data_IF_645832003587
#
_entry.id   IF_645832003587
#
_cell.length_a   1.000
_cell.length_b   1.000
_cell.length_c   1.000
_cell.angle_alpha   90.00
_cell.angle_beta   90.00
_cell.angle_gamma   90.00
#
_symmetry.space_group_name_H-M   'P 1'
#
loop_
_entity.id
_entity.type
_entity.pdbx_description
1 polymer ?
#
# COMPACT_ATOMS: atom_id res chain seq x y z
N UNK A 1 -48.92 38.68 -16.79
CA UNK A 1 -48.11 38.00 -17.84
C UNK A 1 -47.10 37.39 -17.01
N UNK A 2 -46.83 35.99 -15.93
CA UNK A 2 -46.09 35.63 -15.10
C UNK A 2 -44.83 34.53 -15.78
N UNK A 3 -43.73 35.07 -15.79
CA UNK A 3 -42.60 33.62 -16.19
C UNK A 3 -42.27 33.55 -14.99
N UNK A 4 -41.90 32.47 -14.64
CA UNK A 4 -41.19 31.82 -13.22
C UNK A 4 -39.61 31.30 -13.90
N UNK A 5 -38.62 31.06 -13.97
CA UNK A 5 -37.61 30.86 -14.16
C UNK A 5 -36.60 30.38 -13.18
N UNK A 6 -37.27 28.69 -12.95
CA UNK A 6 -37.25 27.64 -12.30
C UNK A 6 -34.99 27.39 -12.27
N UNK A 7 -35.02 27.31 -11.46
CA UNK A 7 -33.20 27.44 -11.13
C UNK A 7 -32.59 26.08 -11.08
N UNK A 8 -32.51 25.35 -12.08
CA UNK A 8 -32.02 24.16 -11.79
C UNK A 8 -30.40 24.08 -10.88
N UNK A 9 -30.73 23.94 -10.06
CA UNK A 9 -28.79 23.44 -9.01
C UNK A 9 -28.41 22.23 -9.48
N UNK A 10 -27.65 22.60 -10.38
CA UNK A 10 -26.21 20.89 -10.88
C UNK A 10 -25.53 21.01 -9.30
N UNK A 11 -26.15 19.83 -9.28
CA UNK A 11 -25.48 19.35 -7.92
C UNK A 11 -25.45 17.66 -8.85
N UNK A 12 -23.89 18.17 -9.62
CA UNK A 12 -23.45 16.83 -10.04
C UNK A 12 -21.67 17.11 -10.17
N UNK A 13 -20.93 17.39 -8.99
CA UNK A 13 -19.72 16.67 -9.12
C UNK A 13 -19.13 15.58 -8.80
N UNK A 14 -19.89 14.45 -9.72
CA UNK A 14 -19.26 12.91 -9.64
C UNK A 14 -17.81 13.04 -9.38
N UNK A 15 -17.35 12.66 -8.14
CA UNK A 15 -16.05 12.23 -8.08
C UNK A 15 -15.72 11.34 -9.04
N UNK A 16 -15.34 11.24 -9.98
CA UNK A 16 -14.87 10.09 -10.76
C UNK A 16 -14.23 8.90 -9.92
N UNK A 17 -14.45 7.60 -10.45
CA UNK A 17 -14.12 6.53 -9.18
C UNK A 17 -12.58 6.28 -10.24
N UNK A 18 -12.13 6.76 -10.94
CA UNK A 18 -10.60 6.78 -11.66
C UNK A 18 -9.70 7.48 -11.10
N UNK A 19 -9.54 8.50 -10.15
CA UNK A 19 -8.84 8.96 -9.58
C UNK A 19 -8.05 7.90 -8.58
N UNK A 20 -8.82 6.68 -7.82
CA UNK A 20 -8.27 6.00 -6.84
C UNK A 20 -7.33 4.76 -6.97
N UNK A 21 -7.23 4.76 -8.38
CA UNK A 21 -6.74 3.14 -9.01
C UNK A 21 -5.14 3.53 -9.47
N UNK A 22 -4.54 4.33 -9.13
CA UNK A 22 -3.71 4.95 -9.61
C UNK A 22 -2.29 4.52 -8.03
N UNK A 23 -1.21 3.71 -8.16
CA UNK A 23 -0.42 3.80 -6.77
C UNK A 23 0.32 4.97 -6.81
N UNK A 24 0.07 5.82 -5.82
CA UNK A 24 0.93 7.21 -5.98
C UNK A 24 2.21 7.46 -6.13
N UNK A 25 2.67 6.56 -6.78
CA UNK A 25 4.48 6.25 -7.17
C UNK A 25 4.16 6.50 -8.36
N UNK A 26 3.35 6.11 -8.97
CA UNK A 26 3.19 6.18 -10.41
C UNK A 26 3.49 7.04 -11.09
N UNK A 27 2.54 8.09 -10.89
CA UNK A 27 2.00 9.65 -11.22
C UNK A 27 3.24 10.75 -11.21
N UNK A 28 4.50 9.95 -11.02
CA UNK A 28 5.80 10.95 -10.57
C UNK A 28 6.88 10.33 -10.81
N UNK A 29 7.22 8.86 -11.91
CA UNK A 29 7.96 8.10 -12.51
C UNK A 29 8.06 7.68 -13.45
N UNK A 30 9.54 8.04 -14.46
CA UNK A 30 9.13 7.47 -15.56
C UNK A 30 9.80 5.83 -15.44
N UNK A 31 8.67 4.91 -15.51
CA UNK A 31 8.82 3.75 -15.24
C UNK A 31 8.83 2.78 -16.75
N UNK A 32 9.88 1.77 -16.38
CA UNK A 32 9.92 0.81 -17.72
C UNK A 32 8.88 -0.35 -17.92
N UNK A 33 8.49 -0.19 -16.32
CA UNK A 33 6.99 -1.69 -16.36
C UNK A 33 6.41 -0.87 -15.24
N UNK A 34 5.16 -0.68 -15.56
CA UNK A 34 4.08 -0.15 -14.71
C UNK A 34 2.58 -1.17 -14.72
N UNK A 35 2.48 -2.20 -13.49
CA UNK A 35 1.27 -2.78 -13.76
C UNK A 35 0.54 -3.00 -12.59
N UNK A 36 -0.48 -1.96 -12.21
CA UNK A 36 -1.37 -1.63 -11.26
C UNK A 36 -2.38 -2.79 -11.44
N UNK A 37 -2.98 -3.43 -10.29
CA UNK A 37 -4.49 -3.32 -10.52
C UNK A 37 -5.01 -3.48 -9.08
N UNK A 38 -6.20 -2.67 -9.20
CA UNK A 38 -6.91 -2.83 -7.92
C UNK A 38 -8.19 -4.18 -8.07
N UNK A 39 -8.33 -3.86 -6.53
CA UNK A 39 -9.29 -5.09 -6.50
C UNK A 39 -10.80 -5.04 -6.64
N UNK A 40 -11.45 -5.60 -7.77
CA UNK A 40 -12.56 -4.71 -8.17
C UNK A 40 -14.16 -5.26 -7.24
N UNK A 41 -13.50 -6.08 -5.98
CA UNK A 41 -14.83 -6.32 -5.60
C UNK A 41 -14.80 -5.28 -4.32
N UNK A 42 -14.28 -4.35 -3.65
CA UNK A 42 -14.25 -3.65 -2.78
C UNK A 42 -14.61 -1.97 -3.10
N UNK A 43 -15.20 -1.39 -2.31
CA UNK A 43 -15.64 -0.37 -2.39
C UNK A 43 -14.54 0.72 -2.43
N UNK A 44 -14.81 2.32 -2.68
CA UNK A 44 -13.70 3.34 -2.86
C UNK A 44 -12.88 3.31 -1.41
N UNK A 45 -11.69 3.95 -1.96
CA UNK A 45 -10.17 3.19 -0.54
C UNK A 45 -9.68 1.74 -1.34
N UNK A 46 -9.56 1.66 -2.16
CA UNK A 46 -9.59 0.04 -2.82
C UNK A 46 -7.92 -0.39 -2.45
N UNK A 47 -7.58 -1.32 -1.61
CA UNK A 47 -6.26 -2.38 -1.87
C UNK A 47 -5.71 -2.31 -3.79
N UNK A 48 -4.61 -1.82 -3.57
CA UNK A 48 -4.11 -2.03 -5.33
C UNK A 48 -2.70 -2.88 -4.64
N UNK A 49 -2.33 -3.47 -5.67
CA UNK A 49 -1.00 -4.23 -6.27
C UNK A 49 -0.27 -3.74 -7.57
N UNK A 50 0.78 -2.79 -7.24
CA UNK A 50 1.45 -2.82 -7.84
C UNK A 50 3.14 -3.14 -8.13
N UNK A 51 3.62 -3.78 -9.62
CA UNK A 51 4.71 -3.71 -10.26
C UNK A 51 5.32 -2.71 -10.61
N UNK A 52 6.68 -2.07 -9.40
CA UNK A 52 7.73 -0.89 -10.39
C UNK A 52 8.92 -1.59 -10.86
N UNK A 53 9.19 -1.30 -11.76
CA UNK A 53 10.47 -1.67 -12.50
C UNK A 53 11.47 -0.67 -13.21
N UNK A 54 12.31 -0.24 -12.93
CA UNK A 54 13.01 0.77 -13.52
C UNK A 54 14.83 0.42 -13.47
N UNK A 55 14.81 -0.09 -14.68
CA UNK A 55 16.70 -0.15 -14.96
C UNK A 55 17.66 0.78 -14.29
N UNK A 56 17.04 2.23 -14.12
CA UNK A 56 18.01 3.52 -14.14
C UNK A 56 17.94 3.74 -12.73
N UNK A 57 16.79 3.53 -11.91
CA UNK A 57 16.50 3.90 -10.87
C UNK A 57 15.72 5.64 -10.89
N UNK A 58 15.74 5.85 -9.65
CA UNK A 58 14.82 7.24 -9.50
C UNK A 58 16.17 8.49 -9.90
N UNK A 59 16.23 9.34 -10.48
CA UNK A 59 16.42 11.08 -10.79
C UNK A 59 16.34 11.52 -9.12
N UNK A 60 14.99 11.50 -9.10
CA UNK A 60 15.09 12.61 -7.74
C UNK A 60 14.46 12.11 -6.63
N UNK A 61 14.21 12.37 -5.45
CA UNK A 61 13.89 12.03 -3.89
C UNK A 61 11.98 12.18 -4.43
N UNK A 62 11.27 10.93 -4.45
CA UNK A 62 10.11 11.45 -4.18
C UNK A 62 9.46 11.65 -2.88
N UNK A 63 9.01 12.90 -2.92
CA UNK A 63 8.69 13.55 -1.63
C UNK A 63 6.80 13.28 -1.36
N UNK A 64 5.97 13.44 -2.15
CA UNK A 64 4.59 13.16 -2.06
C UNK A 64 4.25 11.83 -2.45
N UNK A 65 3.83 10.72 -1.66
CA UNK A 65 3.59 9.40 -1.67
C UNK A 65 2.13 9.31 -1.67
N UNK A 66 1.42 10.61 -0.81
CA UNK A 66 0.01 10.21 -1.29
C UNK A 66 -0.61 10.80 -0.14
N UNK A 67 -2.06 11.67 -0.35
CA UNK A 67 -2.80 12.08 0.43
C UNK A 67 -3.98 11.79 0.86
N UNK A 68 -3.86 10.03 1.14
CA UNK A 68 -4.68 9.49 1.59
C UNK A 68 -4.11 8.42 2.41
N UNK A 69 -4.77 8.18 3.72
CA UNK A 69 -4.11 8.02 4.89
C UNK A 69 -4.60 6.36 4.44
N UNK A 70 -3.04 5.26 4.29
CA UNK A 70 -2.73 3.94 3.70
C UNK A 70 -1.35 3.68 4.56
N UNK A 71 -1.23 2.20 4.20
CA UNK A 71 -0.18 1.74 4.58
C UNK A 71 0.70 1.43 3.10
N UNK A 72 1.87 1.80 2.84
CA UNK A 72 2.68 0.96 1.52
C UNK A 72 3.40 -0.30 2.19
N UNK A 73 3.45 -1.51 1.74
CA UNK A 73 3.71 -2.22 1.49
C UNK A 73 4.67 -2.68 0.34
N UNK A 74 6.50 -2.64 0.66
CA UNK A 74 6.67 -2.45 -0.32
C UNK A 74 7.72 -3.70 -0.11
N UNK A 75 7.93 -4.62 -1.21
CA UNK A 75 8.68 -5.77 -1.57
C UNK A 75 9.27 -5.70 -2.48
N UNK A 76 11.09 -5.91 -2.55
CA UNK A 76 11.70 -5.82 -2.97
C UNK A 76 12.16 -6.96 -4.13
N UNK A 77 12.01 -7.05 -5.54
CA UNK A 77 12.45 -8.82 -6.23
C UNK A 77 13.92 -8.56 -6.37
N UNK A 78 14.67 -7.46 -6.46
CA UNK A 78 15.42 -7.47 -6.48
C UNK A 78 16.82 -7.15 -5.75
N UNK A 79 17.74 -7.57 -5.00
CA UNK A 79 19.18 -6.66 -4.24
C UNK A 79 19.21 -5.29 -4.57
N UNK A 80 19.43 -4.46 -3.75
CA UNK A 80 19.57 -3.30 -4.10
C UNK A 80 20.93 -3.42 -2.86
N UNK A 81 22.05 -2.43 -4.01
CA UNK A 81 23.57 -2.29 -3.31
C UNK A 81 22.99 -1.40 -1.81
N UNK A 82 24.07 -1.43 -1.03
CA UNK A 82 24.32 -0.30 0.02
C UNK A 82 24.21 1.05 -0.68
N UNK A 83 23.45 2.04 0.26
CA UNK A 83 23.55 3.61 -0.59
C UNK A 83 23.03 3.38 -1.69
N UNK A 84 22.23 2.72 -2.20
CA UNK A 84 21.22 2.84 -3.68
C UNK A 84 19.76 2.77 -2.94
N UNK A 85 19.23 3.09 -2.06
CA UNK A 85 17.82 2.94 -2.13
C UNK A 85 18.22 3.79 -0.28
N UNK A 86 17.34 4.67 -0.35
CA UNK A 86 16.92 5.47 1.03
C UNK A 86 15.40 5.89 1.34
N UNK A 87 15.34 5.64 2.71
CA UNK A 87 13.78 6.16 2.91
C UNK A 87 13.96 7.66 4.43
N UNK A 88 13.43 8.29 4.23
CA UNK A 88 12.86 9.49 5.22
C UNK A 88 11.13 9.68 5.63
N UNK A 89 11.18 9.53 6.77
CA UNK A 89 10.32 9.68 7.25
C UNK A 89 10.03 10.89 7.87
N UNK A 90 9.18 12.12 8.13
CA UNK A 90 9.13 13.69 8.51
C UNK A 90 10.37 14.14 8.25
N UNK A 91 11.27 14.01 6.97
CA UNK A 91 12.48 14.63 6.89
C UNK A 91 13.58 13.82 7.89
N UNK A 92 13.53 12.94 8.47
CA UNK A 92 14.85 12.41 8.99
C UNK A 92 14.70 10.75 8.07
N UNK A 93 16.24 10.97 8.05
CA UNK A 93 17.02 9.83 7.46
C UNK A 93 16.27 8.24 7.96
N UNK A 94 16.24 7.01 7.93
CA UNK A 94 15.94 5.85 8.14
C UNK A 94 17.12 5.54 8.01
N UNK A 95 17.92 4.55 8.46
CA UNK A 95 18.92 4.16 8.02
C UNK A 95 19.06 2.82 7.31
N UNK A 96 19.24 2.59 5.75
CA UNK A 96 18.85 1.33 5.11
C UNK A 96 19.92 0.47 4.40
N UNK A 97 20.18 -0.23 4.88
CA UNK A 97 21.24 -1.69 4.78
C UNK A 97 20.84 -1.71 2.94
N UNK A 98 21.92 -2.92 3.06
CA UNK A 98 21.75 -3.57 1.73
C UNK A 98 20.47 -4.42 1.54
N UNK A 99 19.65 -3.94 0.62
CA UNK A 99 18.55 -4.90 0.48
C UNK A 99 18.35 -6.28 -0.71
N UNK A 100 18.10 -7.50 0.29
CA UNK A 100 18.32 -8.56 0.05
C UNK A 100 16.80 -8.99 -1.29
N UNK A 101 17.00 -9.85 -1.71
CA UNK A 101 15.17 -10.03 -2.88
C UNK A 101 14.31 -10.07 -1.32
N UNK A 102 13.23 -10.29 -1.63
CA UNK A 102 11.95 -10.44 -0.73
C UNK A 102 11.95 -10.18 0.59
N UNK A 103 12.66 -8.87 0.83
CA UNK A 103 12.63 -8.03 2.20
C UNK A 103 11.63 -6.71 2.25
N UNK A 104 10.91 -6.74 3.17
CA UNK A 104 9.79 -6.03 2.96
C UNK A 104 10.20 -4.63 3.95
N UNK A 105 9.54 -3.42 3.57
CA UNK A 105 9.01 -2.22 3.97
C UNK A 105 7.63 -2.08 4.26
N UNK A 106 7.25 -1.47 5.20
CA UNK A 106 6.21 -1.28 5.74
C UNK A 106 6.10 0.18 5.95
N UNK A 107 5.42 0.98 5.16
CA UNK A 107 5.75 2.35 5.49
C UNK A 107 3.83 2.78 5.95
N UNK A 108 3.82 4.23 6.72
CA UNK A 108 2.76 4.65 6.93
C UNK A 108 2.54 5.86 6.87
N UNK A 109 1.71 6.19 5.44
CA UNK A 109 1.64 7.66 4.92
C UNK A 109 1.40 9.13 5.43
N UNK A 110 0.63 8.85 6.89
CA UNK A 110 0.53 9.76 7.87
C UNK A 110 1.95 10.34 8.26
N UNK A 111 3.22 9.04 8.30
CA UNK A 111 4.82 9.88 8.63
C UNK A 111 5.19 10.60 7.73
N UNK A 112 4.53 11.13 6.69
CA UNK A 112 5.20 12.09 5.96
C UNK A 112 6.60 11.76 4.59
N UNK A 113 6.25 10.30 4.34
CA UNK A 113 6.88 9.49 3.86
C UNK A 113 7.81 10.04 2.70
N UNK A 114 9.07 9.71 2.23
CA UNK A 114 10.06 10.18 1.12
C UNK A 114 11.12 8.82 0.91
N UNK A 115 11.51 8.56 -0.28
CA UNK A 115 12.57 7.44 -0.76
C UNK A 115 12.79 8.00 -2.20
N UNK A 116 14.29 7.72 -1.67
CA UNK A 116 15.05 7.46 -3.27
C UNK A 116 15.52 6.33 -3.70
N UNK A 117 15.98 6.03 -5.33
CA UNK A 117 16.17 4.65 -5.63
C UNK A 117 17.35 4.63 -6.77
N UNK A 118 18.55 5.40 -6.52
CA UNK A 118 19.69 5.81 -7.19
C UNK A 118 20.15 4.72 -7.91
N UNK A 119 19.65 3.19 -8.20
CA UNK A 119 20.51 2.41 -9.25
C UNK A 119 18.95 1.51 -9.32
N UNK A 120 19.03 0.77 -10.27
CA UNK A 120 18.15 -0.17 -11.16
C UNK A 120 17.35 -1.13 -10.09
N UNK A 121 15.94 -0.97 -9.98
CA UNK A 121 15.14 -1.37 -8.90
C UNK A 121 13.81 -2.24 -9.53
N UNK A 122 13.33 -3.34 -9.08
CA UNK A 122 11.67 -4.07 -8.99
C UNK A 122 11.27 -4.48 -7.71
N UNK A 123 9.87 -4.16 -7.62
CA UNK A 123 9.34 -4.05 -6.51
C UNK A 123 7.81 -3.88 -6.60
N UNK A 124 7.38 -5.31 -5.91
CA UNK A 124 5.87 -4.80 -5.45
C UNK A 124 5.37 -4.78 -4.51
N UNK A 125 4.65 -3.22 -4.96
CA UNK A 125 3.77 -2.30 -4.05
C UNK A 125 2.79 -2.93 -3.53
N UNK A 126 2.31 -2.84 -2.16
CA UNK A 126 0.84 -3.24 -1.97
C UNK A 126 0.30 -1.75 -1.32
N UNK A 127 -0.42 -1.16 -1.88
CA UNK A 127 -1.18 -0.05 -0.98
C UNK A 127 -2.84 -0.48 -0.35
N UNK A 128 -2.52 -0.26 1.00
CA UNK A 128 -3.61 -0.69 1.76
C UNK A 128 -4.42 0.58 2.56
N UNK A 129 -5.18 0.50 2.02
CA UNK A 129 -6.04 2.06 3.02
C UNK A 129 -6.70 1.74 3.95
N UNK A 130 -6.26 2.46 4.78
CA UNK A 130 -6.59 2.88 6.60
C UNK A 130 -8.26 1.87 7.01
N UNK A 131 -8.65 2.24 6.17
CA UNK A 131 -10.22 1.89 6.31
C UNK A 131 -10.64 0.73 5.78
N UNK A 132 -9.77 -0.03 4.85
CA UNK A 132 -9.78 -1.59 4.79
C UNK A 132 -9.12 -2.47 6.24
N UNK A 133 -8.17 -1.84 6.44
CA UNK A 133 -7.31 -2.66 7.92
C UNK A 133 -8.66 -2.58 9.04
N UNK A 134 -9.02 -1.52 9.47
CA UNK A 134 -10.05 -1.05 10.14
C UNK A 134 -11.53 -1.97 9.81
N UNK A 135 -11.93 -2.18 8.80
CA UNK A 135 -12.92 -3.24 7.96
C UNK A 135 -12.35 -4.39 8.59
N UNK A 136 -11.63 -4.99 8.20
CA UNK A 136 -10.60 -6.23 8.46
C UNK A 136 -11.02 -6.64 9.69
N UNK A 137 -10.44 -5.55 10.70
CA UNK A 137 -9.98 -5.50 12.27
C UNK A 137 -11.22 -5.98 12.97
N UNK A 138 -12.33 -5.28 12.48
CA UNK A 138 -14.05 -4.87 12.64
C UNK A 138 -14.63 -6.58 12.82
N UNK A 139 -14.10 -6.59 11.40
CA UNK A 139 -14.94 -8.74 11.34
C UNK A 139 -14.46 -9.37 11.79
N UNK A 140 -13.00 -9.43 12.49
CA UNK A 140 -12.18 -10.31 13.24
C UNK A 140 -12.46 -9.73 15.30
N UNK A 141 -12.93 -8.89 14.82
CA UNK A 141 -13.82 -8.29 16.69
C UNK A 141 -13.02 -7.63 17.17
N UNK A 142 -11.65 -6.64 16.35
CA UNK A 142 -11.33 -5.78 17.23
C UNK A 142 -11.22 -4.47 16.69
N UNK A 143 -10.34 -3.36 17.63
CA UNK A 143 -10.99 -1.86 17.71
C UNK A 143 -9.70 -1.72 16.42
N UNK A 144 -10.03 -0.33 16.33
CA UNK A 144 -9.62 0.34 15.13
C UNK A 144 -7.62 0.66 15.38
N UNK A 145 -7.01 0.23 14.52
CA UNK A 145 -5.67 0.45 14.68
C UNK A 145 -5.42 1.81 14.89
N UNK A 146 -4.68 2.25 15.48
CA UNK A 146 -4.04 3.59 14.74
C UNK A 146 -2.96 4.14 14.74
N UNK A 147 -1.83 2.95 15.36
CA UNK A 147 -0.42 3.30 14.65
C UNK A 147 0.42 1.97 14.16
N UNK A 148 0.46 2.02 13.26
CA UNK A 148 1.19 1.11 12.49
C UNK A 148 3.02 1.30 12.84
N UNK A 149 3.81 0.61 12.27
CA UNK A 149 5.45 0.86 13.29
C UNK A 149 5.67 0.81 11.85
N UNK A 150 6.48 1.45 11.46
CA UNK A 150 7.25 1.91 10.35
C UNK A 150 8.43 0.70 10.37
N UNK A 151 8.82 -0.28 9.27
CA UNK A 151 9.64 -1.04 9.23
C UNK A 151 10.24 -0.63 7.99
N UNK A 152 11.70 -0.82 7.95
CA UNK A 152 12.58 -1.31 6.90
C UNK A 152 13.35 -2.15 6.58
N UNK A 153 13.89 -2.82 5.36
CA UNK A 153 14.46 -3.99 5.34
C UNK A 153 14.27 -5.10 6.35
N UNK A 154 13.04 -5.45 6.48
CA UNK A 154 12.28 -6.74 7.27
C UNK A 154 12.53 -8.17 6.82
N UNK A 155 12.50 -9.19 7.40
CA UNK A 155 12.47 -10.36 7.08
C UNK A 155 11.33 -10.91 7.27
N UNK A 156 10.25 -10.82 6.52
CA UNK A 156 9.07 -11.09 6.70
C UNK A 156 8.57 -12.27 5.39
N UNK A 157 8.57 -13.46 6.35
CA UNK A 157 8.61 -14.70 5.44
C UNK A 157 7.03 -14.83 4.86
N UNK A 158 6.02 -14.22 5.70
CA UNK A 158 4.36 -14.15 5.12
C UNK A 158 4.58 -13.35 4.16
N UNK A 159 5.15 -11.87 4.19
CA UNK A 159 4.78 -11.40 2.78
C UNK A 159 6.00 -11.79 1.60
N UNK A 160 6.69 -12.23 1.99
CA UNK A 160 8.02 -12.58 0.68
C UNK A 160 6.40 -14.36 0.32
N UNK A 161 6.51 -14.91 1.05
CA UNK A 161 5.25 -15.79 0.05
C UNK A 161 4.37 -15.47 -0.56
N UNK A 162 3.17 -14.44 0.32
CA UNK A 162 2.37 -13.94 -0.30
C UNK A 162 2.69 -13.22 -1.68
N UNK A 163 4.16 -12.30 -1.46
CA UNK A 163 4.05 -11.94 -2.97
C UNK A 163 4.64 -12.99 -4.26
N UNK A 164 5.03 -13.96 -3.94
CA UNK A 164 5.77 -14.70 -4.16
C UNK A 164 4.53 -15.54 -5.73
N UNK A 165 3.83 -15.68 -4.34
CA UNK A 165 2.11 -16.35 -4.77
C UNK A 165 1.15 -15.42 -5.79
N UNK A 166 1.65 -13.93 -5.88
CA UNK A 166 0.66 -13.05 -6.38
C UNK A 166 1.31 -12.54 -7.72
N UNK A 167 2.34 -12.81 -7.73
CA UNK A 167 3.09 -12.12 -8.86
C UNK A 167 2.40 -12.82 -10.69
N UNK A 168 2.26 -14.09 -10.43
CA UNK A 168 1.43 -14.38 -11.61
C UNK A 168 0.03 -13.68 -12.24
N UNK A 169 -0.32 -12.84 -11.27
CA UNK A 169 -1.42 -12.75 -11.42
C UNK A 169 -1.62 -10.61 -11.63
N UNK A 170 -0.31 -10.35 -11.46
CA UNK A 170 -0.22 -8.64 -11.59
C UNK A 170 -0.17 -8.45 -12.94
N UNK A 171 -0.81 -7.48 -13.31
CA UNK A 171 -1.00 -7.14 -14.64
C UNK A 171 -2.06 -7.56 -15.30
N UNK A 172 -3.17 -8.44 -14.71
CA UNK A 172 -3.90 -9.50 -15.20
C UNK A 172 -4.99 -9.06 -14.75
N UNK A 173 -5.98 -8.77 -15.78
CA UNK A 173 -7.51 -8.20 -15.85
C UNK A 173 -8.60 -9.50 -15.80
N UNK A 174 -8.44 -10.66 -15.90
CA UNK A 174 -9.44 -11.78 -16.02
C UNK A 174 -9.64 -11.96 -14.60
N UNK A 175 -11.22 -12.72 -14.56
CA UNK A 175 -11.90 -12.84 -13.51
C UNK A 175 -11.26 -13.68 -12.30
N UNK A 176 -10.85 -15.13 -12.12
CA UNK A 176 -9.92 -15.85 -11.92
C UNK A 176 -8.28 -14.69 -11.12
N UNK A 177 -7.85 -13.79 -12.09
CA UNK A 177 -6.43 -13.23 -11.11
C UNK A 177 -7.26 -12.04 -10.38
N UNK A 178 -8.50 -11.22 -10.78
CA UNK A 178 -9.07 -10.18 -10.14
C UNK A 178 -9.67 -11.00 -8.35
N UNK A 179 -10.21 -12.30 -8.15
CA UNK A 179 -10.25 -13.27 -6.95
C UNK A 179 -9.21 -13.70 -6.57
N UNK A 180 -7.96 -13.80 -7.17
CA UNK A 180 -6.85 -14.23 -6.60
C UNK A 180 -6.45 -12.94 -5.53
N UNK A 181 -6.27 -11.95 -6.79
CA UNK A 181 -5.92 -10.65 -5.63
C UNK A 181 -6.64 -10.53 -4.50
N UNK A 182 -7.81 -10.29 -4.50
CA UNK A 182 -8.85 -10.22 -3.89
C UNK A 182 -8.73 -10.99 -2.79
N UNK A 183 -8.63 -12.05 -2.96
CA UNK A 183 -7.91 -13.16 -1.65
C UNK A 183 -6.77 -12.89 -0.71
N UNK A 184 -5.89 -12.47 -1.75
CA UNK A 184 -4.70 -11.59 -1.05
C UNK A 184 -4.63 -10.88 -0.41
N UNK A 185 -5.79 -9.72 -1.03
CA UNK A 185 -5.61 -8.75 0.04
C UNK A 185 -6.16 -8.35 1.14
N UNK A 186 -7.39 -9.62 1.56
CA UNK A 186 -7.60 -10.03 2.78
C UNK A 186 -6.50 -10.78 3.86
N UNK A 187 -5.45 -11.96 3.18
CA UNK A 187 -4.76 -12.46 3.91
C UNK A 187 -3.25 -11.27 4.32
N UNK A 188 -3.21 -10.42 3.15
CA UNK A 188 -2.24 -9.75 3.55
C UNK A 188 -2.70 -8.61 4.79
N UNK A 189 -3.90 -8.02 4.88
CA UNK A 189 -4.59 -7.04 5.85
C UNK A 189 -4.82 -8.05 7.13
N UNK A 190 -5.14 -8.98 7.22
CA UNK A 190 -5.15 -10.04 8.43
C UNK A 190 -3.43 -10.36 9.06
N UNK A 191 -2.63 -10.30 8.18
CA UNK A 191 -1.40 -10.39 8.25
C UNK A 191 -0.32 -9.32 9.29
N UNK A 192 -1.05 -8.30 8.09
CA UNK A 192 -0.11 -6.90 8.82
C UNK A 192 -0.92 -6.12 10.17
N UNK A 193 -2.42 -6.81 10.64
CA UNK A 193 -3.03 -6.47 11.46
C UNK A 193 -1.95 -7.21 12.85
N UNK A 194 -1.62 -8.89 12.66
CA UNK A 194 -1.31 -9.42 13.62
C UNK A 194 0.14 -9.12 14.20
N UNK A 195 0.71 -8.32 13.21
CA UNK A 195 2.13 -8.28 13.01
C UNK A 195 2.43 -7.06 13.78
N UNK A 196 1.85 -6.28 13.53
CA UNK A 196 1.99 -4.94 14.11
C UNK A 196 0.89 -4.75 15.71
N UNK A 197 1.22 -6.38 16.40
CA UNK A 197 0.85 -6.41 17.58
C UNK A 197 -0.68 -5.63 18.57
N UNK A 198 -1.43 -5.36 17.53
CA UNK A 198 -2.91 -4.61 18.04
C UNK A 198 -3.58 -6.02 18.83
N UNK A 199 -3.58 -7.22 17.71
CA UNK A 199 -3.87 -8.24 18.87
C UNK A 199 -3.25 -8.78 20.02
N UNK A 200 -2.26 -8.88 20.26
CA UNK A 200 -1.33 -9.01 21.56
C UNK A 200 -1.90 -8.60 22.66
N UNK A 201 -2.06 -7.06 22.48
CA UNK A 201 -2.52 -5.85 23.35
C UNK A 201 -3.84 -6.39 24.21
N UNK A 202 -5.29 -6.47 23.12
CA UNK A 202 -6.25 -7.22 23.34
C UNK A 202 -6.47 -8.09 23.85
N UNK A 203 -5.75 -9.45 23.52
CA UNK A 203 -5.65 -10.60 24.20
C UNK A 203 -4.84 -10.28 25.38
N UNK A 204 -3.98 -10.13 25.70
CA UNK A 204 -3.40 -9.74 27.06
C UNK A 204 -4.44 -8.90 28.26
N UNK A 205 -5.21 -7.84 28.09
CA UNK A 205 -5.71 -7.35 28.27
C UNK A 205 -7.06 -7.83 28.82
N UNK A 206 -7.81 -9.06 28.33
CA UNK A 206 -8.62 -9.98 28.93
C UNK A 206 -8.26 -10.87 29.41
N UNK A 207 -6.87 -10.92 29.58
CA UNK A 207 -6.43 -12.75 30.52
C UNK A 207 -6.62 -12.11 31.59
N UNK A 208 -6.11 -10.68 31.98
CA UNK A 208 -5.99 -9.80 33.17
C UNK A 208 -6.93 -9.57 33.83
N UNK A 209 -8.28 -9.72 33.07
CA UNK A 209 -9.42 -9.67 33.90
C UNK A 209 -10.07 -10.77 34.51
N UNK A 210 -10.10 -11.95 34.33
CA UNK A 210 -10.67 -13.16 34.77
C UNK A 210 -9.94 -13.48 36.66
#
# INVERSE_FOLDING_TARGET
MNKARTGEQNRDSAHSPEAWSEDPFTTHIKLDRNSSVPSPFRTPGTFTVTRLESSAGLPDRITKLSSVPALLVSISLKSLPLHSYQVWAADKIIPTPVIPPFRSNVIDFDSEPSCWAGKAFDYVHYTVPRVELDDIAADLGFGVVRNYKLSVVEDDLVLAQITRSILPFIGRRDGPSLLALDQFSLILGAHLLQRDGVLQKLLSASSQGA
#
